data_IF_299187450811
#
_entry.id   IF_299187450811
#
_cell.length_a   1.000
_cell.length_b   1.000
_cell.length_c   1.000
_cell.angle_alpha   90.00
_cell.angle_beta   90.00
_cell.angle_gamma   90.00
#
_symmetry.space_group_name_H-M   'P 1'
#
loop_
_entity.id
_entity.type
_entity.pdbx_description
1 polymer ?
#
# COMPACT_ATOMS: atom_id res chain seq x y z
N UNK A 1 -8.58 8.26 -1.49
CA UNK A 1 -8.06 8.05 -0.16
C UNK A 1 -8.84 7.29 1.02
N UNK A 2 -8.09 6.47 2.04
CA UNK A 2 -8.21 6.43 3.23
C UNK A 2 -7.91 7.23 4.68
N UNK A 3 -8.58 7.81 4.98
CA UNK A 3 -7.62 8.28 6.44
C UNK A 3 -8.36 8.23 7.82
N UNK A 4 -7.96 7.58 9.00
CA UNK A 4 -8.69 7.42 10.00
C UNK A 4 -9.08 6.63 10.10
N UNK A 5 -9.06 5.20 9.26
CA UNK A 5 -10.42 4.27 9.44
C UNK A 5 -10.03 3.19 10.72
N UNK A 6 -10.53 3.40 11.41
CA UNK A 6 -10.19 2.70 12.99
C UNK A 6 -11.07 1.62 13.35
N UNK A 7 -11.93 1.17 12.41
CA UNK A 7 -12.93 -0.10 12.06
C UNK A 7 -12.71 -0.92 10.86
N UNK A 8 -12.36 -0.19 9.66
CA UNK A 8 -11.60 -0.90 8.53
C UNK A 8 -11.55 -1.63 8.59
N UNK A 9 -11.33 -3.08 8.41
CA UNK A 9 -10.40 -4.53 8.53
C UNK A 9 -10.04 -4.59 6.85
N UNK A 10 -10.99 -4.22 5.99
CA UNK A 10 -10.25 -4.60 4.21
C UNK A 10 -10.91 -3.00 4.00
N UNK A 11 -9.90 -2.72 2.14
CA UNK A 11 -10.88 -1.98 1.40
C UNK A 11 -11.84 -2.43 0.78
N UNK A 12 -12.74 -1.43 0.48
CA UNK A 12 -13.96 -1.72 -0.77
C UNK A 12 -13.31 -2.62 -1.81
N UNK A 13 -14.61 -3.80 -2.51
CA UNK A 13 -13.70 -4.94 -3.29
C UNK A 13 -14.20 -3.75 -4.32
N UNK A 14 -15.13 -2.64 -4.47
CA UNK A 14 -15.36 -1.85 -5.89
C UNK A 14 -14.18 -1.32 -6.08
N UNK A 15 -12.90 -0.98 -5.56
CA UNK A 15 -11.77 0.10 -5.61
C UNK A 15 -10.90 -0.51 -7.25
N UNK A 16 -11.19 -2.15 -7.73
CA UNK A 16 -10.36 -2.84 -8.27
C UNK A 16 -11.12 -2.37 -9.57
N UNK A 17 -12.55 -1.69 -9.62
CA UNK A 17 -13.25 -1.11 -10.77
C UNK A 17 -13.44 0.47 -11.07
N UNK A 18 -12.59 0.85 -10.67
CA UNK A 18 -11.51 2.43 -10.55
C UNK A 18 -10.85 2.44 -11.65
N UNK A 19 -11.65 2.30 -12.92
CA UNK A 19 -10.58 2.16 -14.20
C UNK A 19 -9.25 3.74 -14.10
N UNK A 20 -10.08 4.68 -13.48
CA UNK A 20 -8.85 5.99 -13.67
C UNK A 20 -8.83 6.14 -12.05
N UNK A 21 -8.68 5.35 -11.21
CA UNK A 21 -7.74 5.58 -9.95
C UNK A 21 -6.24 5.78 -10.36
N UNK A 22 -5.75 6.76 -10.39
CA UNK A 22 -4.38 6.77 -10.53
C UNK A 22 -3.34 6.59 -8.98
N UNK A 23 -4.01 7.53 -7.60
CA UNK A 23 -3.40 7.65 -6.57
C UNK A 23 -4.46 6.82 -5.74
N UNK A 24 -3.50 6.35 -4.78
CA UNK A 24 -3.91 5.53 -3.35
C UNK A 24 -3.63 5.79 -1.93
N UNK A 25 -3.68 6.57 -1.13
CA UNK A 25 -3.79 6.68 0.32
C UNK A 25 -3.83 6.39 0.69
N UNK A 26 -3.77 5.55 2.04
CA UNK A 26 -4.18 4.85 3.22
C UNK A 26 -3.26 5.82 4.44
N UNK A 27 -3.91 6.08 5.12
CA UNK A 27 -3.25 6.76 6.01
C UNK A 27 -3.85 6.75 7.69
N UNK A 28 -3.29 6.45 8.79
CA UNK A 28 -3.66 6.03 10.07
C UNK A 28 -4.85 4.94 10.05
N UNK A 29 -5.06 4.03 9.41
CA UNK A 29 -5.26 3.00 9.36
C UNK A 29 -5.36 1.57 9.98
N UNK A 30 -5.60 1.45 11.61
CA UNK A 30 -5.21 0.11 12.34
C UNK A 30 -6.04 -0.92 12.08
N UNK A 31 -6.49 -1.14 11.77
CA UNK A 31 -7.52 -1.87 11.42
C UNK A 31 -7.49 -2.43 9.86
N UNK A 32 -7.15 -2.25 9.19
CA UNK A 32 -6.95 -2.50 7.66
C UNK A 32 -5.97 -3.56 8.06
N UNK A 33 -6.16 -4.77 7.69
CA UNK A 33 -5.12 -5.84 7.41
C UNK A 33 -4.71 -6.09 6.27
N UNK A 34 -5.40 -6.03 5.21
CA UNK A 34 -4.76 -6.35 4.10
C UNK A 34 -5.49 -5.63 2.74
N UNK A 35 -4.58 -5.12 2.07
CA UNK A 35 -5.13 -4.66 0.68
C UNK A 35 -6.18 -4.89 0.22
N UNK A 36 -6.86 -5.07 -0.86
CA UNK A 36 -7.66 -5.32 -1.76
C UNK A 36 -7.38 -7.07 -1.90
N UNK A 37 -8.17 -8.28 -1.78
CA UNK A 37 -7.70 -9.37 -1.90
C UNK A 37 -7.40 -9.58 -3.43
N UNK A 38 -7.68 -9.62 -4.23
CA UNK A 38 -7.48 -9.47 -5.59
C UNK A 38 -7.08 -8.55 -6.30
N UNK A 39 -7.07 -7.87 -6.46
CA UNK A 39 -6.00 -6.36 -7.43
C UNK A 39 -6.17 -5.45 -7.10
N UNK A 40 -5.20 -4.67 -6.73
CA UNK A 40 -5.09 -3.08 -7.20
C UNK A 40 -5.57 -2.63 -8.36
N UNK A 41 -6.40 -1.48 -8.65
CA UNK A 41 -6.96 -0.83 -9.98
C UNK A 41 -5.83 -1.17 -10.57
N UNK A 42 -6.37 -1.10 -11.87
CA UNK A 42 -4.72 -1.32 -12.72
C UNK A 42 -4.12 -0.24 -13.52
N UNK A 43 -5.14 0.87 -13.15
CA UNK A 43 -4.68 2.15 -13.43
C UNK A 43 -3.66 2.59 -12.64
N UNK A 44 -3.53 2.00 -10.97
CA UNK A 44 -3.04 2.90 -10.35
C UNK A 44 -1.61 3.29 -10.33
N UNK A 45 -1.27 4.13 -10.59
CA UNK A 45 0.12 4.78 -10.66
C UNK A 45 1.00 5.11 -9.32
N UNK A 46 0.28 5.34 -8.37
CA UNK A 46 1.02 5.73 -6.57
C UNK A 46 0.06 5.39 -5.60
N UNK A 47 0.69 4.54 -5.17
CA UNK A 47 0.39 3.80 -3.41
C UNK A 47 0.97 4.67 -2.28
N UNK A 48 0.49 4.75 -1.27
CA UNK A 48 0.95 5.29 -0.14
C UNK A 48 -0.04 4.96 0.99
N UNK A 49 1.03 4.09 1.92
CA UNK A 49 0.75 3.41 3.05
C UNK A 49 0.88 4.13 4.44
N UNK A 50 0.72 4.60 5.23
CA UNK A 50 1.15 5.75 6.58
C UNK A 50 0.85 5.36 7.58
N UNK A 51 0.95 4.54 8.78
CA UNK A 51 0.52 4.83 10.01
C UNK A 51 -0.14 3.41 10.04
N UNK A 52 -0.43 2.67 9.23
CA UNK A 52 -1.23 1.32 9.00
C UNK A 52 -0.39 0.08 9.54
N UNK A 53 -0.43 -0.21 10.86
CA UNK A 53 0.41 -0.90 11.59
C UNK A 53 0.07 -2.61 11.66
N UNK A 54 -1.72 -2.86 11.24
CA UNK A 54 -2.23 -3.84 10.84
C UNK A 54 -1.66 -4.43 9.25
N UNK A 55 -1.54 -3.86 8.13
CA UNK A 55 -1.10 -4.43 6.87
C UNK A 55 -0.15 -5.25 7.29
N UNK A 56 0.25 -6.61 6.91
CA UNK A 56 1.13 -7.07 6.92
C UNK A 56 1.61 -7.44 5.17
N UNK A 57 1.08 -7.53 4.44
CA UNK A 57 1.27 -8.08 3.33
C UNK A 57 0.73 -6.71 1.90
N UNK A 58 1.23 -7.04 0.85
CA UNK A 58 0.53 -6.78 -0.15
C UNK A 58 -0.23 -7.72 -0.97
N UNK A 59 -1.14 -7.47 -1.98
CA UNK A 59 -2.29 -8.11 -2.48
C UNK A 59 -1.48 -9.51 -3.29
N UNK A 60 -1.81 -10.67 -3.21
CA UNK A 60 -1.52 -11.94 -3.66
C UNK A 60 -0.69 -12.12 -5.13
N UNK A 61 -1.54 -11.85 -5.69
CA UNK A 61 -1.70 -11.06 -7.23
C UNK A 61 -0.20 -9.96 -7.84
N UNK A 62 0.37 -9.44 -6.63
CA UNK A 62 1.81 -8.83 -6.92
C UNK A 62 0.36 -7.09 -6.93
N UNK A 63 1.41 -5.97 -7.59
CA UNK A 63 0.99 -4.47 -7.87
C UNK A 63 0.88 -4.30 -9.13
N UNK A 64 -0.05 -3.52 -9.72
CA UNK A 64 -0.35 -3.60 -10.90
C UNK A 64 1.15 -2.56 -11.43
N UNK A 65 0.99 -3.27 -12.87
CA UNK A 65 2.28 -2.77 -13.82
C UNK A 65 2.33 -0.94 -13.97
N UNK A 66 1.33 -0.95 -14.02
CA UNK A 66 1.34 0.71 -14.01
C UNK A 66 1.44 1.47 -12.93
N UNK A 67 2.17 0.77 -11.71
CA UNK A 67 2.66 1.43 -10.48
C UNK A 67 4.06 1.89 -10.62
N UNK A 68 4.05 3.13 -10.32
CA UNK A 68 5.37 3.52 -11.04
C UNK A 68 6.01 4.32 -9.48
N UNK A 69 5.19 4.90 -8.12
CA UNK A 69 5.74 4.62 -7.31
C UNK A 69 4.39 4.33 -5.65
N UNK A 70 5.85 3.83 -5.11
CA UNK A 70 5.35 3.40 -3.69
C UNK A 70 6.01 3.57 -2.53
N UNK A 71 5.20 4.31 -1.56
CA UNK A 71 5.54 5.09 -0.40
C UNK A 71 4.93 3.83 0.67
N UNK A 72 6.02 3.87 1.43
CA UNK A 72 5.63 3.09 2.67
C UNK A 72 6.71 3.55 3.85
N UNK A 73 6.11 4.88 4.88
CA UNK A 73 6.97 5.44 5.99
C UNK A 73 6.88 4.80 7.08
N UNK A 74 6.90 5.53 7.98
CA UNK A 74 6.60 4.99 9.59
C UNK A 74 5.80 4.37 9.25
N UNK A 75 5.12 3.62 10.78
CA UNK A 75 3.74 3.22 11.46
C UNK A 75 3.35 2.13 10.59
N UNK A 76 4.48 1.50 9.77
CA UNK A 76 4.07 -0.15 9.37
C UNK A 76 4.75 -1.37 9.54
N UNK A 77 4.18 -2.07 9.20
CA UNK A 77 4.83 -3.50 9.54
C UNK A 77 6.04 -3.87 9.01
N UNK A 78 6.78 -4.79 9.65
CA UNK A 78 8.08 -5.36 9.30
C UNK A 78 8.00 -6.12 8.11
N UNK A 79 6.92 -6.90 8.02
CA UNK A 79 6.68 -7.96 6.97
C UNK A 79 6.29 -7.06 6.07
N UNK A 80 5.50 -5.86 6.03
CA UNK A 80 5.49 -5.34 4.90
C UNK A 80 6.52 -4.42 4.23
N UNK A 81 7.29 -4.14 5.35
CA UNK A 81 8.61 -3.26 4.87
C UNK A 81 9.40 -4.32 3.94
N UNK A 82 9.54 -5.19 4.27
CA UNK A 82 9.89 -6.32 3.85
C UNK A 82 9.83 -6.96 2.30
N UNK A 83 8.29 -7.03 2.39
CA UNK A 83 7.71 -7.09 1.09
C UNK A 83 8.37 -5.62 -0.03
N UNK A 84 7.92 -4.68 0.73
CA UNK A 84 8.36 -3.84 -0.40
C UNK A 84 9.95 -3.57 -1.00
N UNK A 85 10.92 -4.26 -0.05
CA UNK A 85 12.06 -3.90 -0.07
C UNK A 85 12.41 -5.23 -1.45
N UNK A 86 11.74 -5.98 -1.24
CA UNK A 86 11.61 -7.11 -2.75
C UNK A 86 11.66 -6.78 -4.16
N UNK A 87 10.60 -5.08 -3.66
CA UNK A 87 10.12 -4.91 -4.82
C UNK A 87 10.90 -3.64 -6.06
N UNK A 88 11.89 -3.15 -5.07
CA UNK A 88 13.20 -2.33 -5.43
C UNK A 88 13.79 -3.01 -6.62
N UNK A 89 13.86 -2.09 -8.15
CA UNK A 89 13.98 -2.53 -9.41
C UNK A 89 12.90 -3.04 -10.11
N UNK A 90 11.89 -2.99 -9.23
CA UNK A 90 10.40 -3.56 -9.98
C UNK A 90 9.48 -1.85 -10.34
N UNK A 91 9.46 -1.74 -9.28
CA UNK A 91 9.19 -0.22 -9.26
C UNK A 91 10.16 0.82 -9.55
N UNK A 92 9.88 2.04 -10.43
CA UNK A 92 10.71 3.03 -10.44
C UNK A 92 11.01 3.78 -8.71
N UNK A 93 10.07 3.88 -8.40
CA UNK A 93 10.36 4.96 -7.12
C UNK A 93 9.79 3.76 -5.87
N UNK A 94 10.51 3.68 -5.04
CA UNK A 94 10.41 3.37 -4.03
C UNK A 94 10.95 3.88 -2.17
N UNK A 95 10.12 4.24 -1.94
CA UNK A 95 10.37 5.47 -0.53
C UNK A 95 9.81 4.44 0.70
N UNK A 96 10.92 4.09 1.33
CA UNK A 96 11.25 3.31 2.42
C UNK A 96 11.42 4.21 3.90
N UNK A 97 10.96 5.23 4.93
CA UNK A 97 12.10 5.62 5.70
C UNK A 97 11.83 4.42 6.90
N UNK A 98 13.41 3.79 6.99
CA UNK A 98 13.97 2.72 7.71
C UNK A 98 14.27 4.00 8.70
N UNK A 99 13.48 4.32 10.08
CA UNK A 99 13.79 4.88 11.42
C UNK A 99 15.73 4.30 11.51
N UNK A 100 16.81 4.32 10.79
CA UNK A 100 18.06 3.76 10.74
C UNK A 100 18.84 4.94 10.67
N UNK A 101 18.67 6.77 10.10
CA UNK A 101 19.64 7.55 10.20
C UNK A 101 19.47 8.51 11.18
N UNK A 102 19.64 8.09 12.16
CA UNK A 102 20.33 9.16 13.11
C UNK A 102 21.09 7.93 14.09
#
# INVERSE_FOLDING_TARGET
EFLGCEKLQRLPAGLTKLASLKILRIWGCPAIQLLPKDRLPSSLQELEIRDCPAIKSLPKDGLPSSLQKLEVPYGISKELKRQCRKLKGTIPIIIDYDNNDY
#
